data_IF_535887454047
#
_entry.id   IF_535887454047
#
_cell.length_a   1.000
_cell.length_b   1.000
_cell.length_c   1.000
_cell.angle_alpha   90.00
_cell.angle_beta   90.00
_cell.angle_gamma   90.00
#
_symmetry.space_group_name_H-M   'P 1'
#
loop_
_entity.id
_entity.type
_entity.pdbx_description
1 polymer ?
#
# COMPACT_ATOMS: atom_id res chain seq x y z
N UNK A 1 8.69 25.99 24.26
CA UNK A 1 9.41 24.51 23.92
C UNK A 1 9.24 24.08 22.76
N UNK A 2 10.64 24.21 22.56
CA UNK A 2 10.47 23.48 20.67
C UNK A 2 10.01 22.28 21.16
N UNK A 3 9.20 22.21 20.15
CA UNK A 3 8.35 20.87 19.21
C UNK A 3 9.38 20.29 19.03
N UNK A 4 10.01 19.15 19.23
CA UNK A 4 10.82 18.10 18.61
C UNK A 4 9.83 17.67 18.03
N UNK A 5 10.98 18.09 16.96
CA UNK A 5 10.34 17.20 14.99
C UNK A 5 10.87 16.26 15.25
N UNK A 6 9.84 14.97 15.17
CA UNK A 6 9.22 13.59 14.88
C UNK A 6 9.80 13.88 13.94
N UNK A 7 11.40 13.12 13.32
CA UNK A 7 11.89 13.06 12.04
C UNK A 7 10.62 11.59 11.49
N UNK A 8 10.01 12.76 10.13
CA UNK A 8 9.10 11.48 9.50
C UNK A 8 9.96 10.69 8.72
N UNK A 9 10.15 9.16 8.95
CA UNK A 9 10.59 8.28 8.18
C UNK A 9 10.17 8.12 6.79
N UNK A 10 11.50 8.12 5.90
CA UNK A 10 10.51 8.31 4.64
C UNK A 10 11.72 7.26 3.95
N UNK A 11 11.46 6.09 3.46
CA UNK A 11 12.73 5.22 2.49
C UNK A 11 12.19 5.58 1.08
N UNK A 12 13.46 5.26 0.41
CA UNK A 12 13.26 6.04 -1.14
C UNK A 12 12.88 4.12 -2.27
N UNK A 13 12.29 4.55 -2.52
CA UNK A 13 11.95 3.17 -3.56
C UNK A 13 13.24 2.56 -4.24
N UNK A 14 13.92 1.63 -4.00
CA UNK A 14 14.61 0.94 -4.98
C UNK A 14 14.57 -0.07 -5.98
N UNK A 15 14.68 -0.16 -7.06
CA UNK A 15 14.31 -1.39 -8.24
C UNK A 15 12.69 -1.54 -8.24
N UNK A 16 12.00 -2.72 -8.18
CA UNK A 16 11.05 -2.32 -8.47
C UNK A 16 9.97 -3.64 -7.10
N UNK A 17 10.64 -2.95 -6.02
CA UNK A 17 10.15 -2.75 -4.19
C UNK A 17 9.16 -2.10 -4.30
N UNK A 18 8.38 -1.60 -4.45
CA UNK A 18 7.30 -0.52 -4.41
C UNK A 18 6.56 -0.83 -3.27
N UNK A 19 6.12 -2.15 -3.27
CA UNK A 19 5.17 -2.32 -2.25
C UNK A 19 6.03 -2.63 -1.02
N UNK A 20 7.53 -2.99 -0.78
CA UNK A 20 8.00 -3.02 0.38
C UNK A 20 8.40 -1.52 0.71
N UNK A 21 8.67 -0.47 -0.33
CA UNK A 21 8.87 1.09 0.61
C UNK A 21 7.47 2.25 0.85
N UNK A 22 6.55 1.23 -0.21
CA UNK A 22 5.27 1.73 0.19
C UNK A 22 4.43 1.67 1.40
N UNK A 23 5.02 0.41 2.17
CA UNK A 23 4.24 -0.38 3.73
C UNK A 23 5.18 0.27 4.45
N UNK A 24 6.84 0.52 4.37
CA UNK A 24 7.80 0.80 5.68
C UNK A 24 7.25 2.19 5.41
N UNK A 25 6.93 3.14 4.71
CA UNK A 25 6.69 4.77 4.69
C UNK A 25 4.85 4.75 5.55
N UNK A 26 4.58 3.75 4.88
CA UNK A 26 3.37 3.25 5.25
C UNK A 26 2.73 3.44 6.76
N UNK A 27 4.26 2.74 7.86
CA UNK A 27 3.92 2.39 8.97
C UNK A 27 5.18 3.48 9.67
N UNK A 28 5.65 4.35 8.96
CA UNK A 28 6.33 5.49 9.39
C UNK A 28 7.69 4.66 10.39
N UNK A 29 8.50 3.59 9.57
CA UNK A 29 8.75 2.29 10.51
C UNK A 29 9.96 1.81 9.71
N UNK A 30 11.37 1.80 10.09
CA UNK A 30 12.44 1.40 9.13
C UNK A 30 12.06 -0.52 9.65
N UNK A 31 12.29 -1.36 8.21
CA UNK A 31 12.14 -2.45 8.45
C UNK A 31 10.67 -2.88 9.29
N UNK A 32 9.77 -2.31 8.86
CA UNK A 32 7.97 -2.96 9.56
C UNK A 32 7.99 -3.94 8.65
N UNK A 33 8.30 -4.15 7.53
CA UNK A 33 8.17 -5.20 6.31
C UNK A 33 9.53 -5.13 5.87
N UNK A 34 10.40 -6.16 5.80
CA UNK A 34 11.42 -6.92 4.82
C UNK A 34 11.05 -7.69 3.48
N UNK A 35 11.83 -7.93 2.36
CA UNK A 35 11.41 -8.29 1.76
C UNK A 35 11.40 -10.07 1.93
N UNK A 36 12.15 -10.75 3.14
CA UNK A 36 12.03 -11.91 3.25
C UNK A 36 10.38 -12.26 4.03
N UNK A 37 9.82 -11.24 4.58
CA UNK A 37 8.65 -11.00 4.98
C UNK A 37 7.25 -11.22 4.23
N UNK A 38 7.56 -10.83 2.99
CA UNK A 38 6.78 -10.41 1.78
C UNK A 38 7.07 -11.35 0.95
N UNK A 39 7.87 -11.85 0.41
CA UNK A 39 8.11 -13.19 0.06
C UNK A 39 7.25 -14.50 1.01
N UNK A 40 7.26 -14.77 1.81
CA UNK A 40 6.95 -15.49 2.81
C UNK A 40 4.63 -15.37 3.03
N UNK A 41 4.88 -14.00 2.51
CA UNK A 41 2.85 -13.36 2.45
C UNK A 41 2.65 -14.31 1.14
N UNK A 42 3.57 -14.26 0.26
CA UNK A 42 3.33 -14.12 -1.33
C UNK A 42 3.05 -15.52 -1.49
N UNK A 43 4.55 -16.38 -0.70
CA UNK A 43 4.21 -17.90 -0.95
C UNK A 43 2.68 -18.48 -0.45
N UNK A 44 2.75 -18.22 0.98
CA UNK A 44 0.80 -18.37 1.56
C UNK A 44 0.39 -18.33 0.76
N UNK A 45 -0.07 -17.39 0.08
CA UNK A 45 -0.96 -16.59 -0.75
C UNK A 45 -1.19 -17.68 -1.95
N UNK A 46 0.19 -18.23 -2.68
CA UNK A 46 -0.28 -19.44 -3.56
C UNK A 46 -0.68 -20.59 -3.28
N UNK A 47 -0.20 -21.17 -2.10
CA UNK A 47 -0.78 -22.32 -1.32
C UNK A 47 -1.83 -22.87 -1.25
N UNK A 48 -2.46 -20.94 -0.80
CA UNK A 48 -3.93 -21.24 -0.68
C UNK A 48 -4.98 -20.92 -1.61
N UNK A 49 -4.28 -20.67 -2.78
CA UNK A 49 -4.75 -20.81 -4.07
C UNK A 49 -5.73 -21.97 -4.53
N UNK A 50 -6.98 -21.94 -4.72
CA UNK A 50 -8.25 -23.40 -4.99
C UNK A 50 -8.02 -23.77 -5.98
N UNK A 51 -7.21 -22.90 -7.26
CA UNK A 51 -7.03 -23.06 -8.62
C UNK A 51 -5.63 -23.74 -9.24
N UNK A 52 -4.89 -24.35 -8.23
CA UNK A 52 -3.82 -24.66 -8.40
C UNK A 52 -3.43 -25.35 -9.65
N UNK A 53 -2.27 -24.33 -10.63
CA UNK A 53 -1.93 -24.36 -11.89
C UNK A 53 -0.55 -25.55 -11.70
N UNK A 54 -0.90 -26.57 -12.33
CA UNK A 54 0.63 -27.67 -11.59
C UNK A 54 1.93 -27.35 -11.48
N UNK A 55 2.51 -27.43 -10.77
CA UNK A 55 3.98 -27.56 -10.18
C UNK A 55 4.86 -27.26 -11.28
N UNK A 56 5.64 -26.74 -11.57
CA UNK A 56 7.03 -26.99 -12.63
C UNK A 56 7.70 -26.56 -12.25
N UNK A 57 9.49 -26.85 -12.48
CA UNK A 57 10.23 -26.32 -12.29
C UNK A 57 10.57 -24.19 -11.74
N UNK A 58 10.31 -23.93 -13.29
CA UNK A 58 10.16 -22.82 -13.75
C UNK A 58 8.90 -21.71 -13.07
N UNK A 59 7.85 -22.50 -12.61
CA UNK A 59 7.05 -21.71 -12.11
C UNK A 59 7.12 -21.09 -10.83
N UNK A 60 8.12 -21.08 -10.07
CA UNK A 60 9.19 -20.31 -8.89
C UNK A 60 9.23 -18.98 -9.39
N UNK A 61 9.63 -18.78 -10.75
CA UNK A 61 10.11 -17.45 -11.55
C UNK A 61 8.98 -16.59 -12.01
N UNK A 62 8.03 -17.59 -12.18
CA UNK A 62 6.67 -16.90 -13.48
C UNK A 62 5.71 -17.41 -12.53
N UNK A 63 5.24 -17.00 -11.26
CA UNK A 63 3.96 -17.22 -10.57
C UNK A 63 2.90 -16.06 -10.99
N UNK A 64 1.35 -16.20 -11.20
CA UNK A 64 0.96 -15.55 -11.72
C UNK A 64 0.67 -14.40 -10.21
N UNK A 65 1.21 -14.59 -9.48
CA UNK A 65 0.77 -13.63 -8.55
C UNK A 65 2.14 -12.80 -7.69
N UNK A 66 3.16 -12.91 -8.54
CA UNK A 66 4.74 -12.59 -8.05
C UNK A 66 6.08 -12.96 -9.07
N UNK A 67 6.71 -11.60 -9.67
CA UNK A 67 7.97 -11.95 -9.95
C UNK A 67 9.08 -11.62 -8.78
N UNK A 68 9.38 -12.87 -7.56
CA UNK A 68 9.84 -12.77 -6.46
C UNK A 68 11.61 -12.35 -6.45
N UNK A 69 11.89 -12.54 -7.84
CA UNK A 69 12.85 -11.87 -8.12
C UNK A 69 13.54 -10.36 -8.35
N UNK A 70 12.44 -10.03 -8.38
CA UNK A 70 12.42 -8.51 -9.02
C UNK A 70 11.93 -7.38 -7.72
N UNK A 71 11.11 -7.86 -6.83
CA UNK A 71 9.95 -7.30 -5.71
C UNK A 71 8.52 -6.84 -6.09
N UNK A 72 8.07 -7.16 -7.64
CA UNK A 72 6.98 -6.89 -8.20
C UNK A 72 5.66 -7.63 -7.68
N UNK A 73 5.46 -7.13 -6.44
CA UNK A 73 4.06 -7.85 -5.56
C UNK A 73 2.77 -7.49 -6.06
N UNK A 74 1.82 -7.97 -6.12
CA UNK A 74 0.40 -7.89 -6.34
C UNK A 74 -0.12 -7.39 -4.98
N UNK A 75 -1.28 -7.01 -5.25
CA UNK A 75 -2.19 -6.50 -4.63
C UNK A 75 -2.77 -7.67 -3.35
N UNK A 76 -2.92 -8.57 -3.57
CA UNK A 76 -2.93 -9.37 -2.76
C UNK A 76 -2.01 -9.61 -1.57
N UNK A 77 -0.70 -9.62 -2.12
CA UNK A 77 0.55 -9.21 -1.08
C UNK A 77 0.21 -8.51 -0.06
N UNK A 78 0.01 -6.99 -0.90
CA UNK A 78 0.00 -6.08 0.37
C UNK A 78 -1.54 -6.12 1.24
N UNK A 79 -2.80 -6.64 0.88
CA UNK A 79 -3.75 -7.07 1.68
C UNK A 79 -3.07 -7.80 2.77
N UNK A 80 -2.97 -9.09 2.74
CA UNK A 80 -2.64 -9.64 3.71
C UNK A 80 -1.63 -9.26 4.66
N UNK A 81 -0.60 -8.68 4.07
CA UNK A 81 0.32 -7.52 4.99
C UNK A 81 -0.27 -7.11 5.74
N UNK A 82 -1.18 -6.21 5.47
CA UNK A 82 -2.34 -5.11 6.22
C UNK A 82 -3.25 -5.90 7.34
N UNK A 83 -3.61 -6.93 7.22
CA UNK A 83 -4.73 -7.68 7.79
C UNK A 83 -3.66 -8.67 8.77
N UNK A 84 -2.47 -8.93 8.04
CA UNK A 84 -1.48 -9.60 9.26
C UNK A 84 -1.06 -8.33 10.82
N UNK A 85 -1.21 -6.79 10.45
CA UNK A 85 -1.17 -5.80 11.16
C UNK A 85 -2.24 -5.33 11.53
N UNK A 86 -3.30 -6.22 11.76
CA UNK A 86 -4.69 -5.19 12.23
C UNK A 86 -5.04 -4.46 11.67
N UNK A 87 -4.66 -4.19 10.22
CA UNK A 87 -5.87 -3.22 9.04
C UNK A 87 -6.31 -3.65 8.12
N UNK A 88 -7.44 -2.87 8.25
CA UNK A 88 -8.52 -3.51 7.10
C UNK A 88 -8.03 -2.39 5.77
N UNK A 89 -8.49 -2.66 4.29
CA UNK A 89 -8.21 -2.27 3.57
C UNK A 89 -9.26 -1.77 2.42
N UNK A 90 -9.91 -0.82 2.32
CA UNK A 90 -11.00 -0.51 1.69
C UNK A 90 -10.75 0.44 0.30
N UNK A 91 -10.84 -0.41 -0.84
CA UNK A 91 -11.28 0.61 -1.87
C UNK A 91 -11.87 1.83 -2.18
N UNK A 92 -11.54 2.49 -2.43
CA UNK A 92 -12.10 3.84 -3.04
C UNK A 92 -12.70 3.64 -4.00
N UNK A 93 -14.22 4.41 -4.46
CA UNK A 93 -14.67 3.79 -5.27
C UNK A 93 -14.37 5.24 -6.19
N UNK A 94 -13.90 4.97 -7.76
CA UNK A 94 -13.43 6.31 -8.24
C UNK A 94 -14.52 6.86 -8.83
N UNK A 95 -15.29 6.44 -8.57
CA UNK A 95 -16.77 7.54 -9.32
C UNK A 95 -17.06 8.42 -8.04
N UNK A 96 -16.63 8.36 -6.77
CA UNK A 96 -16.99 9.61 -5.92
C UNK A 96 -15.53 9.95 -5.77
N UNK A 97 -15.68 11.21 -5.63
CA UNK A 97 -14.42 12.70 -5.22
C UNK A 97 -13.81 12.11 -3.84
N UNK A 98 -12.64 12.56 -4.42
CA UNK A 98 -11.66 12.68 -2.39
C UNK A 98 -12.36 13.75 -2.03
N UNK A 99 -13.02 14.53 -1.66
CA UNK A 99 -13.87 14.67 -0.57
C UNK A 99 -14.90 14.06 0.29
N UNK A 100 -15.28 12.57 -0.23
CA UNK A 100 -16.09 11.47 0.13
C UNK A 100 -14.78 10.83 1.13
N UNK A 101 -13.27 11.13 1.06
CA UNK A 101 -12.55 10.80 1.92
C UNK A 101 -12.57 11.27 3.40
N UNK A 102 -12.67 10.86 4.62
CA UNK A 102 -12.66 11.53 5.75
C UNK A 102 -11.16 11.62 5.72
N UNK A 103 -10.19 12.66 6.20
CA UNK A 103 -8.89 12.85 6.19
C UNK A 103 -8.58 13.30 7.36
N UNK A 104 -9.98 14.38 8.01
CA UNK A 104 -9.89 15.02 9.33
C UNK A 104 -10.17 14.56 10.57
N UNK A 105 -10.69 13.04 10.19
CA UNK A 105 -10.78 12.27 11.10
C UNK A 105 -12.16 12.52 11.87
N UNK A 106 -13.34 12.47 11.33
CA UNK A 106 -14.76 12.53 11.76
C UNK A 106 -15.21 11.33 12.32
N UNK A 107 -14.93 10.12 11.44
CA UNK A 107 -15.24 9.02 11.62
C UNK A 107 -14.54 7.91 12.72
N UNK A 108 -15.59 6.60 13.02
CA UNK A 108 -14.76 5.93 14.10
C UNK A 108 -14.08 4.49 13.47
N UNK A 109 -13.76 4.85 12.56
CA UNK A 109 -12.57 4.00 12.02
C UNK A 109 -11.41 4.91 11.62
N UNK A 110 -10.46 4.97 12.12
CA UNK A 110 -9.23 5.99 12.06
C UNK A 110 -8.40 5.58 10.75
N UNK A 111 -9.05 6.60 9.88
CA UNK A 111 -7.69 6.34 8.79
C UNK A 111 -6.21 6.20 8.79
N UNK A 112 -6.01 5.07 8.77
CA UNK A 112 -4.11 5.21 9.31
C UNK A 112 -3.83 5.55 7.88
N UNK A 113 -3.87 5.67 6.80
CA UNK A 113 -3.63 5.99 5.55
C UNK A 113 -3.75 5.48 4.26
N UNK A 114 -3.03 6.11 3.42
CA UNK A 114 -3.35 6.05 1.94
C UNK A 114 -2.22 5.04 0.96
N UNK A 115 -2.92 4.31 0.48
CA UNK A 115 -1.77 3.39 -0.47
C UNK A 115 -2.32 4.06 -1.96
N UNK A 116 -1.90 3.95 -3.18
CA UNK A 116 -2.03 4.31 -4.19
C UNK A 116 -1.57 3.85 -5.24
N UNK A 117 -1.99 3.03 -6.15
CA UNK A 117 -1.35 2.50 -7.13
C UNK A 117 -1.47 2.80 -8.43
N UNK A 118 -0.40 3.78 -9.13
CA UNK A 118 -0.13 4.70 -10.20
C UNK A 118 0.69 4.38 -11.42
N UNK A 119 0.06 4.28 -12.50
CA UNK A 119 1.46 4.04 -13.65
C UNK A 119 2.84 5.45 -13.21
N UNK A 120 4.11 5.08 -13.21
CA UNK A 120 4.66 5.37 -12.82
C UNK A 120 4.97 7.11 -13.24
N UNK A 121 4.54 8.07 -12.29
CA UNK A 121 4.51 9.77 -12.75
C UNK A 121 4.79 10.29 -11.21
N UNK A 122 6.28 11.04 -11.88
CA UNK A 122 6.86 11.78 -10.61
C UNK A 122 6.30 12.63 -10.20
N UNK A 123 5.21 12.52 -9.47
CA UNK A 123 4.57 13.62 -8.24
C UNK A 123 5.57 13.99 -7.26
N UNK A 124 6.30 15.08 -7.22
CA UNK A 124 7.05 15.86 -6.38
C UNK A 124 5.84 16.88 -5.49
N UNK A 125 5.57 16.47 -4.40
CA UNK A 125 4.09 17.09 -3.15
C UNK A 125 4.93 17.33 -1.50
N UNK A 126 5.27 18.16 -1.15
CA UNK A 126 5.06 18.21 0.53
C UNK A 126 3.74 18.58 0.48
N UNK A 127 2.62 17.42 1.11
CA UNK A 127 1.63 18.34 1.06
C UNK A 127 1.05 18.85 2.39
N UNK A 128 0.76 20.23 2.91
CA UNK A 128 0.83 21.48 4.10
C UNK A 128 -0.56 20.79 5.10
N UNK A 129 -1.92 20.63 4.20
CA UNK A 129 -3.20 20.25 4.71
C UNK A 129 -3.93 19.16 3.67
N UNK A 130 -4.79 19.29 3.98
CA UNK A 130 -5.53 18.19 3.78
C UNK A 130 -6.69 18.52 2.90
N UNK A 131 -6.80 19.82 2.34
CA UNK A 131 -6.67 20.03 0.48
C UNK A 131 -6.35 19.83 -0.26
N UNK A 132 -4.63 20.52 -0.43
CA UNK A 132 -3.99 19.62 -1.16
C UNK A 132 -3.83 18.20 -1.10
N UNK A 133 -4.09 17.19 -0.27
CA UNK A 133 -4.17 16.29 -0.47
C UNK A 133 -5.72 15.69 -1.25
N UNK A 134 -6.68 16.25 -0.96
CA UNK A 134 -7.68 16.28 -2.16
C UNK A 134 -7.63 16.29 -3.55
N UNK A 135 -7.26 17.80 -3.88
CA UNK A 135 -6.69 17.90 -4.76
C UNK A 135 -5.66 16.85 -5.85
N UNK A 136 -5.10 16.31 -5.32
CA UNK A 136 -4.07 15.84 -5.23
C UNK A 136 -4.74 13.87 -5.64
N UNK A 137 -5.52 13.26 -4.97
CA UNK A 137 -6.25 12.45 -5.04
C UNK A 137 -7.11 12.43 -6.05
N UNK A 138 -7.87 13.58 -6.75
CA UNK A 138 -8.74 13.69 -7.38
C UNK A 138 -8.44 13.66 -8.57
N UNK A 139 -6.55 14.05 -9.51
CA UNK A 139 -6.32 13.97 -10.03
C UNK A 139 -5.78 12.78 -10.21
N UNK A 140 -5.17 12.03 -8.96
CA UNK A 140 -5.07 10.53 -9.36
C UNK A 140 -6.00 9.49 -10.12
N UNK A 141 -7.21 9.77 -9.42
CA UNK A 141 -8.50 9.12 -9.73
C UNK A 141 -8.79 9.52 -11.08
N UNK A 142 -8.94 11.19 -11.45
CA UNK A 142 -8.82 11.16 -13.00
C UNK A 142 -8.03 10.98 -14.17
N UNK A 143 -6.66 10.02 -13.60
CA UNK A 143 -6.09 9.77 -14.54
C UNK A 143 -5.91 8.20 -14.40
N UNK A 144 -6.91 7.45 -13.47
CA UNK A 144 -7.63 5.79 -13.32
C UNK A 144 -6.42 5.60 -12.49
N UNK A 145 -5.83 5.96 -11.75
CA UNK A 145 -5.40 5.55 -10.77
C UNK A 145 -5.93 4.68 -9.22
N UNK A 146 -5.38 3.93 -8.35
CA UNK A 146 -6.27 3.30 -7.87
C UNK A 146 -5.93 3.75 -6.43
N UNK A 147 -7.35 4.11 -5.54
CA UNK A 147 -6.68 4.50 -4.69
C UNK A 147 -7.30 3.58 -3.40
N UNK A 148 -6.08 3.22 -2.57
CA UNK A 148 -6.45 2.21 -1.15
C UNK A 148 -6.57 3.13 -0.23
N UNK A 149 -7.50 2.64 0.77
CA UNK A 149 -7.73 3.25 2.56
C UNK A 149 -7.40 2.30 3.17
N UNK A 150 -6.10 2.82 4.43
CA UNK A 150 -6.22 1.41 5.27
C UNK A 150 -6.23 1.58 6.35
N UNK A 151 -7.31 1.37 7.17
CA UNK A 151 -8.14 1.44 8.37
C UNK A 151 -7.22 0.88 9.23
N UNK A 152 -7.60 1.63 10.63
CA UNK A 152 -7.62 0.74 11.78
C UNK A 152 -8.69 -0.25 12.62
N UNK A 153 -8.63 -1.47 12.17
CA UNK A 153 -9.32 -2.25 12.69
C UNK A 153 -9.88 -1.39 14.03
N UNK A 154 -11.63 -1.99 14.38
CA UNK A 154 -12.03 -1.43 15.24
C UNK A 154 -12.07 -2.16 16.29
N UNK A 155 -11.25 -2.23 17.70
CA UNK A 155 -11.37 -2.57 18.70
C UNK A 155 -12.62 -3.66 19.01
#
# INVERSE_FOLDING_TARGET
MASEKTAIYHERQKLQFCLLHSLNNLFQQKDAFTRASLNEIAEKLVLDDPDNQTWTPLSVVFKPHHNSLTGNYDINVLIAALEKRGKAVVWHDRRNEAASIDLDGGDSSSLMGIVINVPVTRYAGIWKDSEEVREFLDRIIGLGGEVLLVKDDKE
#
